data_IF_887784604173
#
_entry.id   IF_887784604173
#
_cell.length_a   1.000
_cell.length_b   1.000
_cell.length_c   1.000
_cell.angle_alpha   90.00
_cell.angle_beta   90.00
_cell.angle_gamma   90.00
#
_symmetry.space_group_name_H-M   'P 1'
#
loop_
_entity.id
_entity.type
_entity.pdbx_description
1 polymer ?
#
# COMPACT_ATOMS: atom_id res chain seq x y z
N UNK A 1 -13.57 11.11 -4.94
CA UNK A 1 -13.29 10.15 -3.83
C UNK A 1 -11.62 9.14 -4.86
N UNK A 2 -11.29 8.84 -4.15
CA UNK A 2 -9.69 7.99 -4.53
C UNK A 2 -10.23 6.59 -5.53
N UNK A 3 -9.83 6.37 -6.10
CA UNK A 3 -9.53 5.08 -7.54
C UNK A 3 -8.77 4.65 -7.55
N UNK A 4 -9.41 3.01 -6.94
CA UNK A 4 -8.19 2.12 -7.01
C UNK A 4 -8.01 1.01 -8.69
N UNK A 5 -6.80 0.74 -8.75
CA UNK A 5 -6.75 -0.62 -10.22
C UNK A 5 -6.96 -2.00 -9.42
N UNK A 6 -7.73 -3.11 -10.37
CA UNK A 6 -7.75 -4.45 -10.21
C UNK A 6 -7.03 -4.66 -9.08
N UNK A 7 -5.15 -4.86 -9.60
CA UNK A 7 -4.69 -5.25 -8.83
C UNK A 7 -4.22 -4.62 -7.80
N UNK A 8 -4.50 -3.48 -7.19
CA UNK A 8 -4.20 -2.67 -6.17
C UNK A 8 -5.76 -3.33 -5.06
N UNK A 9 -6.95 -3.58 -5.25
CA UNK A 9 -7.91 -4.57 -4.86
C UNK A 9 -7.95 -5.97 -4.56
N UNK A 10 -6.89 -6.30 -5.73
CA UNK A 10 -6.81 -7.74 -5.08
C UNK A 10 -5.92 -7.96 -3.82
N UNK A 11 -4.32 -7.23 -4.11
CA UNK A 11 -3.49 -6.87 -3.34
C UNK A 11 -3.74 -7.07 -1.88
N UNK A 12 -4.45 -5.80 -1.30
CA UNK A 12 -5.25 -5.56 -0.27
C UNK A 12 -6.10 -6.58 0.25
N UNK A 13 -6.85 -7.09 -0.41
CA UNK A 13 -8.13 -7.96 0.10
C UNK A 13 -7.42 -9.40 0.51
N UNK A 14 -6.70 -9.67 -0.17
CA UNK A 14 -5.13 -10.90 -0.17
C UNK A 14 -4.60 -10.57 1.07
N UNK A 15 -4.33 -9.29 1.64
CA UNK A 15 -3.14 -9.47 2.48
C UNK A 15 -4.28 -8.78 3.60
N UNK A 16 -5.04 -7.89 3.79
CA UNK A 16 -6.07 -8.13 4.76
C UNK A 16 -6.57 -9.47 5.37
N UNK A 17 -6.78 -10.49 4.42
CA UNK A 17 -7.33 -11.60 4.55
C UNK A 17 -8.47 -11.75 4.42
N UNK A 18 -9.34 -10.94 4.00
CA UNK A 18 -10.56 -11.01 3.16
C UNK A 18 -11.14 -12.09 2.68
N UNK A 19 -9.81 -12.78 1.12
CA UNK A 19 -10.24 -13.68 0.40
C UNK A 19 -10.14 -14.84 1.26
N UNK A 20 -11.01 -16.15 0.68
CA UNK A 20 -10.77 -17.59 1.21
C UNK A 20 -10.64 -18.51 -0.07
N UNK A 21 -9.30 -19.11 0.07
CA UNK A 21 -9.52 -20.30 -0.70
C UNK A 21 -10.06 -21.72 -0.06
N UNK A 22 -11.00 -21.99 -1.10
CA UNK A 22 -11.69 -23.07 -1.14
C UNK A 22 -10.72 -24.80 -1.21
N UNK A 23 -9.85 -24.55 -1.59
CA UNK A 23 -8.50 -25.54 -1.77
C UNK A 23 -7.24 -25.00 -1.43
N UNK A 24 -6.31 -25.44 -1.00
CA UNK A 24 -4.93 -25.36 -0.77
C UNK A 24 -4.40 -25.02 -2.64
N UNK A 25 -4.61 -25.32 -3.13
CA UNK A 25 -4.37 -25.14 -4.63
C UNK A 25 -4.89 -23.76 -5.09
N UNK A 26 -5.52 -23.46 -4.97
CA UNK A 26 -6.08 -22.03 -5.22
C UNK A 26 -5.47 -21.12 -4.97
N UNK A 27 -5.14 -19.61 -5.99
CA UNK A 27 -4.51 -18.45 -6.18
C UNK A 27 -5.25 -17.55 -5.52
N UNK A 28 -4.85 -17.42 -4.43
CA UNK A 28 -5.64 -16.07 -3.24
C UNK A 28 -6.10 -14.51 -4.79
N UNK A 29 -4.70 -14.03 -5.24
CA UNK A 29 -5.34 -13.36 -6.43
C UNK A 29 -6.18 -13.54 -7.16
N UNK A 30 -6.56 -14.96 -8.03
CA UNK A 30 -7.01 -15.28 -8.96
C UNK A 30 -9.11 -15.15 -7.75
N UNK A 31 -8.62 -15.69 -7.05
CA UNK A 31 -10.19 -15.69 -5.79
C UNK A 31 -10.48 -14.16 -5.71
N UNK A 32 -9.46 -13.48 -5.32
CA UNK A 32 -9.88 -11.98 -5.10
C UNK A 32 -10.04 -11.27 -6.45
N UNK A 33 -9.99 -11.76 -7.62
CA UNK A 33 -10.29 -11.23 -9.24
C UNK A 33 -11.42 -11.66 -9.53
N UNK A 34 -11.76 -12.91 -9.36
CA UNK A 34 -13.55 -13.00 -9.50
C UNK A 34 -14.47 -12.70 -8.23
N UNK A 35 -13.90 -11.97 -6.95
CA UNK A 35 -14.82 -11.36 -6.24
C UNK A 35 -15.08 -10.08 -6.45
N UNK A 36 -14.21 -9.29 -7.06
CA UNK A 36 -14.25 -8.30 -7.75
C UNK A 36 -15.02 -8.12 -9.00
N UNK A 37 -14.69 -9.27 -9.95
CA UNK A 37 -15.62 -9.21 -11.45
C UNK A 37 -17.06 -9.15 -10.90
N UNK A 38 -17.22 -9.97 -9.82
CA UNK A 38 -18.76 -10.43 -9.44
C UNK A 38 -19.71 -9.05 -9.44
N UNK A 39 -18.72 -7.95 -8.07
CA UNK A 39 -19.42 -6.76 -7.62
C UNK A 39 -19.52 -6.41 -8.96
N UNK A 40 -18.87 -6.51 -9.72
CA UNK A 40 -18.80 -5.17 -11.09
C UNK A 40 -20.15 -6.16 -11.87
N UNK A 41 -20.52 -7.27 -11.75
CA UNK A 41 -21.38 -7.87 -12.20
C UNK A 41 -22.69 -7.35 -11.90
N UNK A 42 -22.76 -7.21 -10.27
CA UNK A 42 -24.14 -6.96 -9.58
C UNK A 42 -23.73 -5.42 -9.18
N UNK A 43 -23.23 -4.77 -10.63
CA UNK A 43 -23.13 -3.52 -9.98
C UNK A 43 -22.73 -2.24 -8.84
N UNK A 44 -22.19 -3.23 -7.54
CA UNK A 44 -21.46 -2.98 -6.70
C UNK A 44 -20.18 -1.83 -6.80
N UNK A 45 -19.46 -1.87 -8.25
CA UNK A 45 -18.55 -1.44 -8.36
C UNK A 45 -18.68 -1.46 -10.07
N UNK A 46 -18.28 0.37 -10.50
CA UNK A 46 -18.43 0.85 -11.83
C UNK A 46 -17.01 0.98 -12.25
N UNK A 47 -16.71 0.27 -13.49
CA UNK A 47 -15.49 0.17 -13.58
C UNK A 47 -15.56 1.96 -14.92
N UNK A 48 -14.54 2.35 -14.42
CA UNK A 48 -13.72 3.99 -15.14
C UNK A 48 -12.72 3.54 -16.21
N UNK A 49 -12.88 3.74 -17.37
CA UNK A 49 -11.71 3.76 -18.07
C UNK A 49 -10.91 4.80 -18.07
N UNK A 50 -9.64 4.90 -17.68
CA UNK A 50 -8.79 5.78 -17.50
C UNK A 50 -7.26 5.50 -18.97
N UNK A 51 -6.29 6.31 -18.98
CA UNK A 51 -5.40 5.96 -19.57
C UNK A 51 -4.50 5.48 -19.51
N UNK A 52 -4.33 5.17 -17.78
CA UNK A 52 -4.12 3.68 -17.03
C UNK A 52 -4.16 3.04 -16.49
N UNK A 53 -5.59 2.26 -17.36
CA UNK A 53 -5.96 1.34 -17.24
C UNK A 53 -7.56 1.22 -16.40
N UNK A 54 -8.37 0.46 -15.98
CA UNK A 54 -9.62 0.70 -15.46
C UNK A 54 -9.26 0.77 -13.74
N UNK A 55 -10.01 1.84 -13.46
CA UNK A 55 -10.22 2.31 -11.87
C UNK A 55 -11.80 1.60 -11.25
N UNK A 56 -11.67 1.65 -10.68
CA UNK A 56 -13.38 1.19 -9.96
C UNK A 56 -13.96 2.54 -8.63
N UNK A 57 -15.27 2.30 -9.17
CA UNK A 57 -15.66 3.55 -7.99
C UNK A 57 -16.88 2.25 -7.65
N UNK A 58 -17.17 2.35 -6.07
CA UNK A 58 -18.14 1.87 -5.64
C UNK A 58 -19.27 2.89 -6.21
N UNK A 59 -20.66 2.32 -6.41
CA UNK A 59 -21.92 2.76 -7.05
C UNK A 59 -22.43 3.24 -5.86
N UNK A 60 -23.12 4.92 -5.82
CA UNK A 60 -23.56 5.39 -4.86
C UNK A 60 -24.87 4.96 -4.51
N UNK A 61 -25.41 3.90 -4.70
CA UNK A 61 -26.36 2.90 -4.39
C UNK A 61 -25.86 2.05 -3.30
N UNK A 62 -24.87 1.41 -3.34
CA UNK A 62 -24.35 0.73 -2.25
C UNK A 62 -23.65 1.72 -1.00
N UNK A 63 -23.83 3.33 -0.95
CA UNK A 63 -23.50 3.60 0.37
C UNK A 63 -24.32 3.35 1.57
N UNK A 64 -25.51 3.51 1.49
CA UNK A 64 -25.97 3.24 2.63
C UNK A 64 -26.10 1.66 3.24
N UNK A 65 -25.96 1.16 2.16
CA UNK A 65 -25.15 -0.79 2.34
C UNK A 65 -23.61 -0.45 3.42
N UNK A 66 -22.70 0.24 2.74
CA UNK A 66 -21.38 0.52 3.57
C UNK A 66 -21.58 0.95 4.78
N UNK A 67 -22.23 2.23 5.47
CA UNK A 67 -22.43 2.83 6.03
C UNK A 67 -23.15 1.78 7.43
N UNK A 68 -23.89 0.67 7.18
CA UNK A 68 -23.99 -0.42 7.92
C UNK A 68 -22.66 -1.61 7.90
N UNK A 69 -22.45 -1.58 7.43
CA UNK A 69 -21.60 -3.00 7.24
C UNK A 69 -19.79 -2.35 7.40
N UNK A 70 -19.26 -1.01 7.27
CA UNK A 70 -18.36 -0.87 7.01
C UNK A 70 -18.14 0.17 8.85
N UNK A 71 -18.18 -0.45 9.79
CA UNK A 71 -18.52 0.17 11.19
C UNK A 71 -16.94 0.23 11.75
N UNK A 72 -15.85 -0.49 11.24
CA UNK A 72 -14.64 -0.65 11.78
C UNK A 72 -13.90 0.35 10.76
N UNK A 73 -14.33 0.96 9.84
CA UNK A 73 -13.84 1.75 8.89
C UNK A 73 -13.99 3.01 9.23
N UNK A 74 -12.27 3.66 9.43
CA UNK A 74 -12.54 5.43 9.52
C UNK A 74 -11.73 6.00 8.11
N UNK A 75 -12.21 7.22 8.00
CA UNK A 75 -11.86 7.60 7.18
C UNK A 75 -11.51 9.43 7.20
N UNK A 76 -10.30 9.86 7.66
CA UNK A 76 -9.86 11.75 7.65
C UNK A 76 -9.29 12.33 6.45
N UNK A 77 -10.63 13.00 5.89
CA UNK A 77 -10.07 14.44 4.99
C UNK A 77 -9.42 15.32 5.70
N UNK A 78 -8.32 15.26 6.42
CA UNK A 78 -7.42 16.18 6.81
C UNK A 78 -6.91 17.42 5.57
N UNK A 79 -7.44 18.54 5.01
CA UNK A 79 -7.03 19.43 4.44
C UNK A 79 -5.27 19.53 4.45
N UNK A 80 -4.50 19.67 3.10
CA UNK A 80 -3.13 20.62 3.61
C UNK A 80 -3.13 21.29 4.56
N UNK A 81 -2.28 20.56 5.50
CA UNK A 81 -1.56 22.29 6.72
C UNK A 81 -1.67 23.73 6.00
N UNK A 82 -2.51 24.11 5.71
CA UNK A 82 -2.08 25.60 5.02
C UNK A 82 -1.83 26.63 6.41
N UNK A 83 -0.51 26.69 5.73
CA UNK A 83 0.61 27.81 6.44
C UNK A 83 -0.44 28.72 6.59
N UNK A 84 -1.07 29.85 7.33
CA UNK A 84 -1.88 30.81 7.44
C UNK A 84 -1.24 31.85 6.38
N UNK A 85 -1.54 32.10 4.98
CA UNK A 85 -1.39 33.78 4.17
C UNK A 85 -1.43 33.48 3.18
N UNK A 86 -2.42 33.48 1.78
CA UNK A 86 -2.70 34.46 1.22
C UNK A 86 -3.44 34.17 0.58
N UNK A 87 -5.13 34.64 0.43
CA UNK A 87 -5.75 35.28 -0.56
C UNK A 87 -7.24 34.67 -0.63
N UNK A 88 -8.21 35.17 0.16
CA UNK A 88 -9.30 35.11 -0.92
C UNK A 88 -9.85 34.73 -1.85
N UNK A 89 -11.25 34.34 -2.00
CA UNK A 89 -11.91 34.40 -3.29
C UNK A 89 -11.55 33.01 -4.41
N UNK A 90 -12.05 31.80 -4.29
CA UNK A 90 -13.10 31.72 -5.00
C UNK A 90 -14.11 30.30 -4.90
N UNK A 91 -14.69 31.31 -4.02
CA UNK A 91 -16.39 30.68 -3.62
C UNK A 91 -17.37 30.68 -5.29
N UNK A 92 -17.19 29.96 -6.03
CA UNK A 92 -18.59 29.96 -7.18
C UNK A 92 -18.43 28.52 -7.24
N UNK A 93 -19.62 28.07 -6.57
CA UNK A 93 -20.47 26.95 -7.56
C UNK A 93 -19.98 25.42 -7.90
N UNK A 94 -20.29 24.81 -6.57
CA UNK A 94 -20.75 23.11 -7.00
C UNK A 94 -22.02 23.18 -6.22
N UNK A 95 -23.68 22.86 -6.96
CA UNK A 95 -24.33 21.88 -6.24
C UNK A 95 -23.97 20.67 -6.29
N UNK A 96 -24.24 19.86 -5.06
CA UNK A 96 -25.14 18.39 -5.06
C UNK A 96 -24.70 17.66 -3.64
N UNK A 97 -25.41 18.16 -2.60
CA UNK A 97 -26.14 16.88 -1.37
C UNK A 97 -25.14 16.26 -0.82
N UNK A 98 -24.87 16.46 0.71
CA UNK A 98 -24.97 15.80 1.61
C UNK A 98 -23.79 14.71 1.96
N UNK A 99 -22.57 14.88 1.49
CA UNK A 99 -21.61 14.67 2.30
C UNK A 99 -21.71 14.76 3.50
N UNK A 100 -21.90 13.77 4.80
CA UNK A 100 -21.87 14.52 6.24
C UNK A 100 -20.36 14.57 6.02
N UNK A 101 -20.34 16.15 6.15
CA UNK A 101 -19.11 16.81 6.16
C UNK A 101 -19.06 16.63 7.88
N UNK A 102 -18.98 15.85 8.38
CA UNK A 102 -18.54 15.98 9.92
C UNK A 102 -17.16 16.38 9.73
N UNK A 103 -17.21 18.23 10.14
CA UNK A 103 -16.17 18.82 10.59
C UNK A 103 -15.18 18.10 11.82
N UNK A 104 -14.17 17.27 11.27
CA UNK A 104 -13.46 16.56 12.52
C UNK A 104 -13.78 17.01 13.40
N UNK A 105 -14.46 15.88 14.29
CA UNK A 105 -14.40 16.15 15.97
C UNK A 105 -13.58 15.85 17.19
N UNK A 106 -12.31 16.13 16.46
CA UNK A 106 -11.08 15.51 16.79
C UNK A 106 -11.00 13.75 17.39
N UNK A 107 -11.85 13.54 17.43
CA UNK A 107 -11.72 11.64 17.99
C UNK A 107 -11.88 10.78 16.92
N UNK A 108 -10.85 9.45 16.82
CA UNK A 108 -11.21 8.41 16.44
C UNK A 108 -11.68 7.41 16.92
N UNK A 109 -13.02 6.61 16.22
CA UNK A 109 -12.94 5.71 16.91
C UNK A 109 -12.28 4.11 17.73
N UNK A 110 -12.13 3.75 18.94
CA UNK A 110 -11.18 3.13 19.32
C UNK A 110 -11.07 1.59 19.02
N UNK A 111 -12.29 1.11 18.23
CA UNK A 111 -12.23 0.26 17.30
C UNK A 111 -12.07 -0.19 16.40
N UNK A 112 -11.49 1.27 15.55
CA UNK A 112 -11.67 0.73 14.17
C UNK A 112 -10.52 0.41 13.77
N UNK A 113 -10.34 -0.30 12.50
CA UNK A 113 -9.62 -1.65 12.31
C UNK A 113 -8.96 -1.63 11.03
N UNK A 114 -9.82 -0.08 10.19
CA UNK A 114 -9.04 0.06 8.78
C UNK A 114 -8.79 1.55 9.08
N UNK A 115 -7.62 2.03 9.23
CA UNK A 115 -7.91 3.91 8.74
C UNK A 115 -7.36 4.40 7.77
N UNK A 116 -7.92 4.89 6.85
CA UNK A 116 -7.58 5.62 5.41
C UNK A 116 -7.17 7.40 6.39
N UNK A 117 -5.97 7.93 5.91
CA UNK A 117 -5.74 9.35 6.30
C UNK A 117 -5.27 9.89 4.58
N UNK A 118 -6.02 10.67 4.69
CA UNK A 118 -5.74 11.35 3.19
C UNK A 118 -4.30 12.13 2.56
N UNK A 119 -3.55 12.90 4.08
CA UNK A 119 -2.66 13.36 3.83
C UNK A 119 -1.85 13.37 5.05
N UNK A 120 -0.51 12.94 4.59
CA UNK A 120 0.59 12.45 6.13
C UNK A 120 0.33 14.01 7.30
N UNK A 121 0.43 13.45 8.30
CA UNK A 121 0.44 14.26 9.70
C UNK A 121 0.92 13.88 10.70
N UNK A 122 2.29 14.05 10.95
CA UNK A 122 2.55 13.53 11.99
C UNK A 122 2.26 13.45 13.63
N UNK A 123 1.93 14.62 13.73
CA UNK A 123 1.35 15.04 15.16
C UNK A 123 -0.15 14.23 15.29
N UNK A 124 -1.04 13.84 14.36
CA UNK A 124 -2.33 12.89 14.04
C UNK A 124 -1.57 11.22 14.35
N UNK A 125 -0.84 11.33 14.00
CA UNK A 125 -0.27 9.80 14.23
C UNK A 125 0.28 9.87 15.45
N UNK A 126 1.20 10.46 15.90
CA UNK A 126 1.66 10.17 17.52
C UNK A 126 0.53 10.44 18.69
N UNK A 127 -0.21 11.63 18.53
CA UNK A 127 -1.45 11.44 19.29
C UNK A 127 -2.26 11.13 19.22
N UNK A 128 -3.13 10.33 18.10
CA UNK A 128 -4.49 9.72 18.05
C UNK A 128 -4.40 8.04 17.43
N UNK A 129 -3.78 7.99 16.63
CA UNK A 129 -3.24 6.82 15.91
C UNK A 129 -2.49 5.67 16.61
N UNK A 130 -1.52 5.99 17.31
CA UNK A 130 -0.73 5.20 18.03
C UNK A 130 -1.73 4.51 19.59
N UNK A 131 -2.94 4.71 19.52
CA UNK A 131 -3.46 4.74 20.43
C UNK A 131 -5.05 3.57 20.26
N UNK A 132 -4.99 3.56 18.52
CA UNK A 132 -5.72 2.53 17.95
C UNK A 132 -5.04 0.68 17.55
N UNK A 133 -4.85 0.22 18.91
CA UNK A 133 -4.10 -1.04 19.30
C UNK A 133 -5.04 -2.10 18.38
N UNK A 134 -6.24 -1.99 18.17
CA UNK A 134 -6.90 -3.23 17.05
C UNK A 134 -6.48 -2.40 15.47
N UNK A 135 -5.38 -1.37 15.06
CA UNK A 135 -5.73 -1.23 14.02
C UNK A 135 -4.71 -2.17 13.14
N UNK A 136 -5.85 -2.89 11.74
CA UNK A 136 -5.21 -3.99 10.93
C UNK A 136 -4.98 -3.19 10.06
N UNK A 137 -5.29 -1.97 9.45
CA UNK A 137 -4.68 -1.16 7.87
C UNK A 137 -4.53 0.14 8.26
N UNK A 138 -3.59 0.47 7.86
CA UNK A 138 -3.50 2.18 7.90
C UNK A 138 -2.59 2.60 6.86
N UNK A 139 -3.53 3.13 5.94
CA UNK A 139 -3.26 3.68 4.94
C UNK A 139 -3.21 5.26 4.70
N UNK A 140 -2.13 6.03 4.52
CA UNK A 140 -1.92 7.29 4.39
C UNK A 140 -1.78 7.70 2.82
N UNK A 141 -2.31 8.39 2.05
CA UNK A 141 -2.47 8.63 0.83
C UNK A 141 -1.57 9.56 0.01
N UNK A 142 -1.84 10.97 0.85
CA UNK A 142 -0.48 11.09 0.17
C UNK A 142 0.21 12.11 1.33
N UNK A 143 1.30 12.07 1.19
CA UNK A 143 2.68 12.81 1.78
C UNK A 143 2.98 14.21 1.28
N UNK A 144 3.03 15.38 1.80
CA UNK A 144 3.71 16.36 0.94
C UNK A 144 5.03 16.76 1.46
N UNK A 145 6.04 17.83 0.52
CA UNK A 145 7.07 18.00 0.72
C UNK A 145 7.30 18.86 1.98
N UNK A 146 6.84 19.46 1.95
CA UNK A 146 7.46 20.13 3.36
C UNK A 146 7.04 19.54 4.73
N UNK A 147 6.33 18.26 5.01
CA UNK A 147 5.70 17.31 5.76
C UNK A 147 6.51 15.78 5.46
N UNK A 148 7.73 15.55 5.27
CA UNK A 148 8.56 14.25 5.13
C UNK A 148 8.00 13.22 6.25
N UNK A 149 7.95 12.13 5.59
CA UNK A 149 7.69 10.85 6.74
C UNK A 149 8.86 10.74 7.20
N UNK A 150 8.81 10.85 8.66
CA UNK A 150 9.76 10.41 9.68
C UNK A 150 10.05 9.34 10.18
N UNK A 151 11.22 8.70 10.04
CA UNK A 151 11.61 7.19 10.85
C UNK A 151 11.26 7.14 12.05
N UNK A 152 11.27 7.63 12.71
CA UNK A 152 10.56 7.65 14.54
C UNK A 152 9.52 8.01 14.38
N UNK A 153 8.57 7.86 13.37
CA UNK A 153 7.08 7.49 13.25
C UNK A 153 6.77 7.35 12.87
N UNK A 154 7.67 5.87 11.68
CA UNK A 154 7.34 4.39 11.20
C UNK A 154 7.49 3.66 12.40
N UNK A 155 8.74 4.12 12.84
CA UNK A 155 9.12 3.06 14.35
C UNK A 155 8.43 2.61 15.77
N UNK A 156 7.52 4.27 15.36
CA UNK A 156 6.30 3.88 16.82
C UNK A 156 5.19 3.40 16.31
N UNK A 157 5.42 3.50 14.81
CA UNK A 157 3.94 2.86 14.35
C UNK A 157 4.08 1.05 15.01
N UNK A 158 5.59 0.72 14.20
CA UNK A 158 5.68 -0.49 14.22
C UNK A 158 5.70 -1.57 15.54
N UNK A 159 5.93 -0.17 16.52
CA UNK A 159 6.19 -0.52 18.34
C UNK A 159 4.96 -1.02 18.80
N UNK A 160 3.80 -0.10 18.55
CA UNK A 160 2.50 0.18 19.30
C UNK A 160 1.28 -0.38 18.39
N UNK A 161 1.16 -0.47 17.05
CA UNK A 161 0.05 -1.10 16.35
C UNK A 161 0.48 -2.76 15.67
N UNK A 162 0.53 -3.53 16.81
CA UNK A 162 1.15 -5.20 16.16
C UNK A 162 0.31 -5.78 15.96
N UNK A 163 -1.14 -5.03 15.64
CA UNK A 163 -1.90 -6.20 14.34
C UNK A 163 -2.47 -5.71 13.52
N UNK A 164 -1.32 -4.61 12.51
CA UNK A 164 -1.14 -4.16 11.57
C UNK A 164 -1.15 -5.53 10.76
N UNK A 165 -1.63 -5.73 9.32
CA UNK A 165 -2.00 -6.65 8.32
C UNK A 165 -1.26 -6.09 7.30
N UNK A 166 -1.84 -4.39 7.01
CA UNK A 166 -1.65 -3.68 5.78
C UNK A 166 -0.89 -2.02 6.43
N UNK A 167 0.60 -1.96 6.27
CA UNK A 167 1.23 -0.24 6.27
C UNK A 167 1.42 0.15 4.83
N UNK A 168 0.53 1.68 4.65
CA UNK A 168 0.77 1.95 3.26
C UNK A 168 0.77 3.52 3.21
N UNK A 169 2.16 3.93 3.31
CA UNK A 169 2.43 5.39 3.12
C UNK A 169 2.96 6.08 1.80
N UNK A 170 2.16 7.22 1.56
CA UNK A 170 2.10 7.80 0.12
C UNK A 170 1.49 6.91 -0.95
N UNK A 171 0.55 7.04 -0.89
CA UNK A 171 -0.14 5.38 -1.82
C UNK A 171 -0.32 5.87 -2.79
N UNK A 172 -0.56 7.87 -2.42
CA UNK A 172 -1.34 8.24 -4.54
C UNK A 172 0.01 7.65 -5.17
N UNK A 173 -0.34 7.68 -6.51
CA UNK A 173 0.40 7.93 -7.65
C UNK A 173 0.40 9.24 -8.42
N UNK A 174 -0.10 9.92 -8.15
CA UNK A 174 -0.79 11.48 -8.61
C UNK A 174 -0.06 12.63 -8.42
N UNK A 175 0.80 12.60 -7.38
CA UNK A 175 1.88 13.03 -6.89
C UNK A 175 3.01 12.86 -6.35
N UNK A 176 4.10 13.16 -6.95
CA UNK A 176 5.77 12.97 -6.28
C UNK A 176 6.39 14.11 -5.21
N UNK A 177 5.91 13.78 -4.06
CA UNK A 177 5.97 14.86 -3.03
C UNK A 177 7.16 14.88 -2.87
N UNK A 178 8.54 14.30 -2.98
CA UNK A 178 9.34 14.42 -2.21
C UNK A 178 10.31 14.45 -3.71
N UNK A 179 11.49 15.74 -3.82
CA UNK A 179 12.22 15.89 -5.05
C UNK A 179 13.45 15.72 -4.51
N UNK A 180 13.68 15.63 -3.13
CA UNK A 180 14.76 15.27 -2.99
C UNK A 180 15.34 13.62 -3.21
N UNK A 181 16.71 13.25 -3.58
CA UNK A 181 17.12 11.84 -3.12
C UNK A 181 17.69 11.72 -1.82
N UNK A 182 16.49 11.04 -1.24
CA UNK A 182 16.77 10.35 0.14
C UNK A 182 16.82 8.78 0.52
N UNK A 183 17.77 8.35 1.24
CA UNK A 183 17.50 7.07 1.92
C UNK A 183 16.08 7.01 3.09
N UNK A 184 15.83 5.90 3.01
CA UNK A 184 14.29 5.93 3.67
C UNK A 184 14.68 4.71 4.80
N UNK A 185 15.33 4.22 5.74
CA UNK A 185 15.29 3.42 6.09
C UNK A 185 14.02 2.46 6.49
N UNK A 186 13.84 1.28 6.15
CA UNK A 186 12.69 0.59 7.41
C UNK A 186 13.29 0.37 8.23
N UNK A 187 12.44 0.73 9.97
CA UNK A 187 13.15 0.20 11.40
C UNK A 187 12.98 -1.02 11.63
N UNK A 188 14.24 -1.63 12.27
CA UNK A 188 14.03 -3.19 12.59
C UNK A 188 12.77 -3.69 13.66
N UNK A 189 11.85 -2.36 14.14
CA UNK A 189 10.82 -2.76 14.88
C UNK A 189 9.61 -3.24 13.61
N UNK A 190 9.77 -3.22 12.33
CA UNK A 190 8.54 -3.55 11.67
C UNK A 190 8.49 -5.58 11.55
N UNK A 191 9.86 -6.18 12.02
CA UNK A 191 10.21 -7.17 12.66
C UNK A 191 8.55 -7.76 13.80
N UNK A 192 8.25 -6.26 14.73
CA UNK A 192 7.46 -6.76 15.24
C UNK A 192 5.83 -7.21 15.01
N UNK A 193 5.67 -6.64 13.89
CA UNK A 193 4.05 -6.72 12.84
C UNK A 193 4.32 -8.19 12.62
N UNK A 194 4.05 -8.96 13.34
CA UNK A 194 3.64 -10.48 12.69
C UNK A 194 2.60 -10.66 11.67
N UNK A 195 1.94 -10.10 11.65
CA UNK A 195 0.92 -10.17 10.68
C UNK A 195 0.62 -9.31 9.72
N UNK A 196 1.84 -8.30 9.39
CA UNK A 196 2.11 -7.61 8.55
C UNK A 196 2.51 -8.25 7.09
N UNK A 197 1.64 -8.22 5.47
CA UNK A 197 1.96 -8.64 5.04
C UNK A 197 1.46 -8.12 4.21
N UNK A 198 1.46 -6.68 3.67
CA UNK A 198 1.59 -5.70 2.78
C UNK A 198 1.76 -4.27 3.38
N UNK A 199 3.06 -3.72 2.86
CA UNK A 199 4.27 -2.52 3.15
C UNK A 199 4.36 -2.08 1.87
N UNK A 200 3.70 -0.48 1.77
CA UNK A 200 4.07 0.63 0.82
C UNK A 200 4.85 1.45 1.02
N UNK A 201 5.44 2.23 0.74
CA UNK A 201 6.30 3.60 0.39
C UNK A 201 6.17 3.58 -0.32
N UNK A 202 5.57 4.22 -1.56
CA UNK A 202 5.62 4.55 -2.86
C UNK A 202 6.26 5.89 -2.89
N UNK A 203 7.42 5.98 -3.48
CA UNK A 203 8.09 7.02 -3.46
C UNK A 203 8.68 7.40 -5.35
N UNK A 204 9.22 8.27 -5.51
CA UNK A 204 9.81 8.36 -6.94
C UNK A 204 11.47 7.79 -7.17
N UNK A 205 11.71 7.59 -7.85
CA UNK A 205 13.13 7.34 -8.48
C UNK A 205 14.38 7.71 -8.38
N UNK A 206 14.53 9.07 -7.01
CA UNK A 206 15.33 9.58 -6.54
C UNK A 206 15.31 9.08 -4.87
N UNK A 207 14.35 8.02 -4.25
CA UNK A 207 14.30 7.13 -3.27
C UNK A 207 15.02 6.40 -3.54
N UNK A 208 15.55 5.53 -2.55
CA UNK A 208 15.72 4.83 -1.56
C UNK A 208 15.49 4.06 -0.75
N UNK A 209 14.63 2.67 -0.49
CA UNK A 209 14.77 2.17 0.72
C UNK A 209 15.47 1.25 1.03
N UNK A 210 15.86 0.99 2.27
CA UNK A 210 16.64 0.57 2.82
C UNK A 210 15.58 -0.39 4.10
N UNK A 211 15.20 -2.24 3.24
CA UNK A 211 14.75 -2.68 4.11
C UNK A 211 16.25 -3.31 5.33
N UNK A 212 15.09 -3.34 6.56
CA UNK A 212 16.19 -3.95 7.60
C UNK A 212 16.48 -5.41 7.31
N UNK A 213 17.54 -5.74 8.12
CA UNK A 213 18.13 -7.12 7.89
C UNK A 213 17.35 -8.32 8.78
N UNK A 214 16.44 -7.68 9.61
CA UNK A 214 15.65 -8.65 10.32
C UNK A 214 14.49 -9.75 8.84
N UNK A 215 14.12 -10.80 9.55
CA UNK A 215 13.47 -11.98 8.48
C UNK A 215 11.89 -11.45 8.28
N UNK A 216 11.33 -11.41 7.03
CA UNK A 216 9.89 -10.41 7.37
C UNK A 216 9.08 -11.36 6.09
N UNK A 217 8.77 -12.96 7.47
CA UNK A 217 8.60 -13.96 6.37
C UNK A 217 7.15 -13.57 6.25
N UNK A 218 6.59 -12.45 6.85
CA UNK A 218 5.02 -12.76 6.58
C UNK A 218 4.37 -12.15 5.24
N UNK A 219 5.59 -11.02 4.94
CA UNK A 219 5.32 -10.48 3.63
C UNK A 219 4.92 -11.07 2.58
N UNK A 220 3.56 -10.62 2.02
CA UNK A 220 3.15 -10.67 0.46
C UNK A 220 3.41 -9.49 -0.26
N UNK A 221 3.30 -8.57 0.04
CA UNK A 221 3.45 -7.45 -0.84
C UNK A 221 4.69 -6.80 -0.86
N UNK A 222 5.35 -6.27 -1.20
CA UNK A 222 6.32 -5.32 -1.05
C UNK A 222 5.99 -3.78 -2.26
N UNK A 223 5.76 -2.95 -2.16
CA UNK A 223 5.61 -1.98 -2.80
C UNK A 223 5.52 -0.32 -2.82
N UNK A 224 7.13 -0.23 -3.91
CA UNK A 224 7.80 0.50 -3.40
C UNK A 224 7.76 1.74 -4.45
N UNK A 225 6.55 1.89 -5.55
CA UNK A 225 6.66 2.52 -6.25
C UNK A 225 7.37 2.60 -7.87
N UNK A 226 7.96 4.01 -7.93
CA UNK A 226 8.88 4.40 -8.47
C UNK A 226 10.21 4.51 -7.93
N UNK A 227 10.44 4.06 -6.65
CA UNK A 227 10.96 4.10 -5.62
C UNK A 227 12.37 2.84 -6.13
N UNK A 228 13.75 3.15 -5.32
CA UNK A 228 14.55 2.08 -5.43
C UNK A 228 14.50 1.06 -4.31
N UNK A 229 15.24 0.15 -3.62
CA UNK A 229 15.65 -0.99 -2.79
C UNK A 229 16.94 -0.88 -2.65
N UNK A 230 17.69 -0.52 -1.81
CA UNK A 230 19.43 -0.24 -1.60
C UNK A 230 19.44 -1.93 -0.80
N UNK A 231 20.34 -2.90 -1.36
CA UNK A 231 21.14 -3.96 -1.08
C UNK A 231 19.81 -5.12 -0.78
N UNK A 232 18.92 -5.64 -1.41
CA UNK A 232 17.86 -6.34 -1.55
C UNK A 232 18.13 -7.60 -1.36
N UNK A 233 17.30 -8.39 -0.02
CA UNK A 233 17.98 -9.62 0.63
C UNK A 233 16.55 -10.29 0.42
N UNK A 234 16.56 -11.41 -0.79
CA UNK A 234 15.42 -12.44 -0.49
C UNK A 234 15.54 -13.00 0.71
N UNK A 235 16.34 -13.16 1.75
CA UNK A 235 16.38 -13.95 2.58
C UNK A 235 15.43 -13.25 3.98
N UNK A 236 14.21 -14.35 4.13
CA UNK A 236 13.35 -13.54 5.10
C UNK A 236 11.94 -13.32 4.48
N UNK A 237 12.07 -13.34 2.99
CA UNK A 237 10.73 -13.01 2.08
C UNK A 237 10.12 -13.97 1.03
N UNK A 238 10.00 -15.30 2.01
CA UNK A 238 9.68 -16.67 1.15
C UNK A 238 8.51 -16.89 0.86
N UNK A 239 7.51 -15.55 1.62
CA UNK A 239 6.04 -15.62 1.39
C UNK A 239 5.92 -14.46 0.54
N UNK A 240 6.73 -14.01 -0.35
CA UNK A 240 6.54 -12.50 -0.96
C UNK A 240 5.70 -13.33 -2.74
N UNK A 241 4.75 -12.30 -2.23
CA UNK A 241 4.01 -12.39 -3.88
C UNK A 241 4.48 -11.80 -5.08
N UNK A 242 4.31 -10.25 -4.80
CA UNK A 242 4.47 -9.08 -5.56
C UNK A 242 5.63 -8.26 -4.47
N UNK A 243 6.23 -7.90 -5.79
CA UNK A 243 7.03 -6.59 -5.70
C UNK A 243 7.09 -5.84 -6.63
N UNK A 244 7.05 -4.21 -6.22
CA UNK A 244 6.91 -2.94 -7.38
C UNK A 244 7.74 -2.52 -6.78
N UNK A 245 9.27 -1.67 -8.00
CA UNK A 245 9.76 -1.20 -7.43
C UNK A 245 10.29 -0.72 -9.29
N UNK A 246 10.44 0.32 -9.82
CA UNK A 246 11.24 0.64 -11.08
C UNK A 246 12.23 0.58 -11.11
N UNK A 247 13.28 0.82 -10.43
CA UNK A 247 14.66 0.52 -10.52
C UNK A 247 15.01 -0.72 -11.11
N UNK A 248 16.29 -1.02 -12.09
CA UNK A 248 16.32 -2.30 -11.90
C UNK A 248 17.90 -2.61 -11.32
N UNK A 249 17.19 -3.64 -10.17
CA UNK A 249 18.46 -3.99 -9.20
C UNK A 249 18.89 -5.26 -9.77
N UNK A 250 19.69 -5.41 -8.81
CA UNK A 250 19.68 -7.01 -8.28
C UNK A 250 19.24 -7.39 -7.47
N UNK A 251 18.95 -8.84 -8.06
CA UNK A 251 18.04 -9.74 -7.04
C UNK A 251 18.70 -10.97 -6.63
N UNK A 252 19.35 -10.92 -5.43
CA UNK A 252 20.01 -12.13 -5.28
C UNK A 252 19.34 -13.24 -5.05
N UNK A 253 19.67 -14.53 -5.09
CA UNK A 253 19.12 -15.46 -4.95
C UNK A 253 17.48 -15.59 -5.09
N UNK A 254 16.97 -15.01 -5.88
CA UNK A 254 15.12 -15.08 -6.26
C UNK A 254 14.42 -16.17 -6.69
N UNK A 255 15.65 -16.70 -6.97
CA UNK A 255 15.09 -18.39 -7.25
C UNK A 255 14.67 -18.91 -5.75
N UNK A 256 14.52 -18.59 -4.75
CA UNK A 256 13.98 -18.73 -3.69
C UNK A 256 12.32 -18.51 -3.73
N UNK A 257 12.34 -17.42 -3.89
CA UNK A 257 10.74 -17.06 -3.87
C UNK A 257 9.05 -17.29 -4.68
N UNK A 258 9.50 -19.14 -4.45
CA UNK A 258 8.81 -19.83 -5.41
C UNK A 258 7.50 -19.21 -5.43
N UNK A 259 6.85 -18.18 -4.39
CA UNK A 259 5.36 -17.70 -4.57
C UNK A 259 5.32 -16.25 -5.22
N UNK A 260 6.77 -15.60 -5.84
CA UNK A 260 5.87 -14.61 -6.80
C UNK A 260 5.55 -14.92 -7.83
N UNK A 261 4.91 -13.90 -7.73
CA UNK A 261 3.93 -13.93 -8.90
C UNK A 261 4.04 -12.33 -10.30
N UNK A 262 4.61 -11.48 -9.44
CA UNK A 262 5.34 -10.35 -9.92
C UNK A 262 6.46 -9.77 -9.51
N UNK A 263 7.62 -9.48 -10.72
CA UNK A 263 9.10 -9.21 -10.16
C UNK A 263 8.94 -7.92 -10.74
N UNK A 264 10.27 -7.26 -10.31
CA UNK A 264 10.52 -5.88 -10.97
C UNK A 264 11.41 -6.10 -12.52
N UNK A 265 12.05 -5.02 -12.76
CA UNK A 265 13.28 -5.33 -14.07
C UNK A 265 14.26 -5.68 -13.20
N UNK A 266 15.00 -6.75 -13.18
CA UNK A 266 16.06 -7.48 -12.95
C UNK A 266 17.36 -7.46 -13.46
N UNK A 267 18.22 -6.85 -12.94
CA UNK A 267 19.87 -7.58 -13.51
C UNK A 267 20.29 -9.03 -13.19
N UNK A 268 20.66 -9.12 -14.25
CA UNK A 268 21.01 -10.96 -14.05
C UNK A 268 22.59 -10.63 -14.48
N UNK A 269 23.59 -11.20 -13.61
CA UNK A 269 24.88 -11.49 -14.01
C UNK A 269 25.81 -12.54 -13.40
N UNK A 270 26.70 -12.72 -13.85
CA UNK A 270 27.66 -14.01 -13.68
C UNK A 270 28.01 -14.19 -12.46
N UNK A 271 27.56 -13.02 -11.30
CA UNK A 271 27.56 -13.46 -9.60
C UNK A 271 27.04 -14.47 -9.32
N UNK A 272 26.88 -14.89 -8.02
CA UNK A 272 26.41 -15.76 -7.58
C UNK A 272 25.07 -15.26 -6.79
N UNK A 273 24.12 -16.60 -7.40
CA UNK A 273 22.99 -16.12 -7.01
C UNK A 273 22.18 -14.71 -7.97
N UNK A 274 22.88 -14.00 -9.05
CA UNK A 274 22.04 -13.31 -9.80
C UNK A 274 22.16 -13.86 -10.93
N UNK A 275 22.33 -15.26 -11.75
CA UNK A 275 22.34 -15.89 -12.53
C UNK A 275 21.28 -16.24 -12.76
N UNK A 276 20.94 -16.19 -14.56
CA UNK A 276 19.81 -16.68 -14.94
C UNK A 276 18.92 -17.81 -14.81
N UNK A 277 20.11 -18.51 -14.21
CA UNK A 277 18.99 -19.82 -14.26
C UNK A 277 17.96 -19.95 -12.44
N UNK A 278 18.54 -18.65 -11.77
CA UNK A 278 17.63 -18.52 -10.11
C UNK A 278 15.67 -18.48 -11.10
N UNK A 279 15.60 -17.51 -12.03
CA UNK A 279 14.57 -17.89 -12.80
C UNK A 279 13.63 -18.75 -13.20
N UNK A 280 14.38 -20.18 -12.81
CA UNK A 280 13.89 -21.38 -13.58
C UNK A 280 12.78 -21.58 -12.48
N UNK A 281 12.83 -21.34 -11.37
CA UNK A 281 11.72 -21.71 -10.19
C UNK A 281 10.87 -20.54 -9.59
N UNK A 282 10.64 -19.95 -10.73
CA UNK A 282 9.74 -18.96 -10.55
C UNK A 282 8.25 -19.26 -11.61
N UNK A 283 7.73 -20.30 -10.93
CA UNK A 283 6.79 -21.00 -12.18
C UNK A 283 5.16 -20.32 -11.46
N UNK A 284 5.28 -19.37 -10.82
CA UNK A 284 3.73 -18.47 -10.53
C UNK A 284 4.30 -17.08 -11.51
N UNK A 285 5.19 -17.11 -11.97
CA UNK A 285 5.00 -15.31 -12.49
C UNK A 285 4.32 -15.34 -13.13
N UNK A 286 3.91 -13.90 -13.31
CA UNK A 286 2.38 -13.66 -14.28
C UNK A 286 2.40 -11.89 -15.01
N UNK A 287 2.18 -11.19 -16.13
CA UNK A 287 2.64 -10.34 -16.49
C UNK A 287 3.94 -10.43 -17.54
N UNK A 288 4.65 -9.22 -17.08
CA UNK A 288 5.84 -8.76 -18.29
C UNK A 288 7.23 -9.10 -17.34
N UNK A 289 8.10 -9.87 -18.60
CA UNK A 289 9.53 -9.88 -17.58
C UNK A 289 10.20 -8.82 -18.23
N UNK A 290 11.28 -8.27 -17.20
CA UNK A 290 12.31 -8.10 -18.33
C UNK A 290 13.68 -7.64 -17.38
N UNK A 291 14.19 -7.95 -18.39
CA UNK A 291 15.53 -8.77 -17.95
C UNK A 291 16.78 -7.77 -18.30
N UNK A 292 18.09 -7.47 -17.45
CA UNK A 292 18.98 -6.89 -18.20
C UNK A 292 20.26 -7.58 -17.57
N UNK A 293 21.30 -7.46 -18.54
CA UNK A 293 22.27 -8.38 -18.42
C UNK A 293 23.77 -7.43 -18.22
#
# INVERSE_FOLDING_TARGET
GSMLRMGELVRLWVAQGFVKAVCATEDMDDVAERYIKELVSCSFMQPIETASGTRFRIHDVVHDLLDKVAKNCFRIENAPFKQEKFSLKKKANMNARSRREEVWGGHIPRDVQHLFVQNYDGDLITEEILGLENLRTLIIYVVQEDSPVEEKIIDSICKRLLELRVLAVAFSREHDPIKQANKFPVPESISQLKHLSYLAFRTSSSWTVILPKTELNHIQVLDFGDGKIFEFTSAGLINLRHIFCSSIMKFPNIGRLTSLQTIPKVCVSNERGCDVKQLRNLNKLRGSLEISG
#
